data_IF_919508709098
#
_entry.id   IF_919508709098
#
_cell.length_a   1.000
_cell.length_b   1.000
_cell.length_c   1.000
_cell.angle_alpha   90.00
_cell.angle_beta   90.00
_cell.angle_gamma   90.00
#
_symmetry.space_group_name_H-M   'P 1'
#
loop_
_entity.id
_entity.type
_entity.pdbx_description
1 polymer ?
#
# COMPACT_ATOMS: atom_id res chain seq x y z
N UNK A 1 -35.11 -28.41 28.94
CA UNK A 1 -34.42 -28.37 27.69
C UNK A 1 -34.58 -27.29 26.77
N UNK A 2 -33.39 -26.52 27.25
CA UNK A 2 -33.11 -25.19 26.57
C UNK A 2 -32.73 -25.56 25.15
N UNK A 3 -33.82 -25.43 24.05
CA UNK A 3 -33.37 -25.91 22.69
C UNK A 3 -32.26 -24.48 22.15
N UNK A 4 -31.02 -24.97 22.17
CA UNK A 4 -29.80 -24.12 21.68
C UNK A 4 -30.21 -23.80 20.01
N UNK A 5 -31.06 -23.04 19.59
CA UNK A 5 -30.94 -22.61 18.11
C UNK A 5 -29.35 -22.14 18.05
N UNK A 6 -29.61 -23.36 17.16
CA UNK A 6 -27.94 -22.73 16.10
C UNK A 6 -28.50 -22.01 15.11
N UNK A 7 -27.73 -20.37 15.79
CA UNK A 7 -27.87 -19.50 14.79
C UNK A 7 -26.49 -19.64 13.32
N UNK A 8 -27.40 -20.34 12.16
CA UNK A 8 -26.61 -20.49 11.44
C UNK A 8 -26.26 -19.25 10.74
N UNK A 9 -24.63 -19.18 11.48
CA UNK A 9 -23.79 -18.07 11.28
C UNK A 9 -23.19 -17.71 9.71
N UNK A 10 -23.87 -16.47 9.33
CA UNK A 10 -22.86 -16.31 8.48
C UNK A 10 -21.41 -16.48 7.94
N UNK A 11 -20.71 -17.31 6.62
CA UNK A 11 -19.25 -17.30 6.86
C UNK A 11 -18.97 -16.73 5.64
N UNK A 12 -17.97 -16.20 5.70
CA UNK A 12 -16.87 -15.25 4.88
C UNK A 12 -15.30 -15.82 4.84
N UNK A 13 -15.02 -16.15 3.42
CA UNK A 13 -13.78 -16.48 3.51
C UNK A 13 -12.97 -15.49 2.63
N UNK A 14 -12.07 -15.05 3.17
CA UNK A 14 -11.26 -13.78 2.57
C UNK A 14 -10.02 -14.88 1.73
N UNK A 15 -9.64 -14.24 0.49
CA UNK A 15 -8.42 -14.60 -0.43
C UNK A 15 -7.87 -13.71 -0.56
N UNK A 16 -6.47 -13.52 -0.64
CA UNK A 16 -5.72 -12.53 -1.02
C UNK A 16 -4.35 -12.99 -1.67
N UNK A 17 -3.54 -12.26 -2.06
CA UNK A 17 -1.67 -12.64 -2.83
C UNK A 17 -0.68 -11.97 -2.50
N UNK A 18 -0.13 -11.87 -1.53
CA UNK A 18 0.33 -10.47 -1.16
C UNK A 18 0.18 -10.00 0.13
N UNK A 19 1.68 -9.62 0.93
CA UNK A 19 1.69 -9.07 1.91
C UNK A 19 1.28 -7.56 2.13
N UNK A 20 0.89 -7.12 1.22
CA UNK A 20 -0.18 -5.39 1.24
C UNK A 20 -1.35 -5.80 1.41
N UNK A 21 -1.92 -7.22 0.28
CA UNK A 21 -3.03 -7.17 0.12
C UNK A 21 -3.67 -8.25 1.88
N UNK A 22 -2.87 -8.54 2.35
CA UNK A 22 -3.53 -9.30 3.13
C UNK A 22 -3.27 -8.22 4.24
N UNK A 23 -2.65 -7.32 4.52
CA UNK A 23 -2.69 -5.92 5.66
C UNK A 23 -4.03 -4.95 5.20
N UNK A 24 -4.43 -5.12 3.95
CA UNK A 24 -5.78 -4.95 3.50
C UNK A 24 -6.82 -5.62 3.72
N UNK A 25 -6.91 -6.83 3.26
CA UNK A 25 -7.48 -7.72 4.19
C UNK A 25 -8.49 -7.57 5.09
N UNK A 26 -6.94 -7.90 6.26
CA UNK A 26 -6.83 -8.15 7.92
C UNK A 26 -7.87 -6.90 8.17
N UNK A 27 -7.50 -5.49 7.59
CA UNK A 27 -8.32 -4.22 8.55
C UNK A 27 -9.66 -4.23 7.48
N UNK A 28 -9.88 -4.98 6.76
CA UNK A 28 -11.95 -4.94 6.89
C UNK A 28 -11.72 -5.92 7.34
N UNK A 29 -11.22 -7.46 7.46
CA UNK A 29 -11.50 -8.12 8.57
C UNK A 29 -12.13 -8.06 10.03
N UNK A 30 -10.83 -7.02 10.22
CA UNK A 30 -10.95 -6.61 11.61
C UNK A 30 -12.52 -5.75 11.95
N UNK A 31 -12.95 -4.88 10.83
CA UNK A 31 -14.20 -4.23 11.18
C UNK A 31 -15.09 -4.90 11.03
N UNK A 32 -15.51 -6.25 10.37
CA UNK A 32 -16.42 -7.11 10.10
C UNK A 32 -16.51 -7.81 11.40
N UNK A 33 -15.65 -8.33 12.13
CA UNK A 33 -15.43 -8.81 13.54
C UNK A 33 -16.09 -7.60 14.71
N UNK A 34 -15.82 -6.56 14.44
CA UNK A 34 -16.33 -5.60 15.55
C UNK A 34 -17.98 -5.69 14.96
N UNK A 35 -17.92 -5.83 13.97
CA UNK A 35 -19.82 -5.57 14.03
C UNK A 35 -20.93 -7.08 14.91
N UNK A 36 -21.92 -6.47 15.18
CA UNK A 36 -22.88 -7.07 16.20
C UNK A 36 -23.22 -8.57 15.99
N UNK A 37 -23.16 -8.99 14.25
CA UNK A 37 -23.79 -9.89 13.83
C UNK A 37 -22.45 -10.18 12.66
N UNK A 38 -21.20 -10.20 13.53
CA UNK A 38 -19.85 -10.55 12.57
C UNK A 38 -19.99 -12.04 12.26
N UNK A 39 -19.66 -12.33 10.63
CA UNK A 39 -19.66 -13.62 9.95
C UNK A 39 -18.76 -14.59 10.92
N UNK A 40 -18.64 -15.59 10.99
CA UNK A 40 -17.45 -16.65 10.60
C UNK A 40 -16.95 -16.80 9.77
N UNK A 41 -15.47 -16.28 9.99
CA UNK A 41 -14.20 -15.67 9.45
C UNK A 41 -13.36 -16.53 8.78
N UNK A 42 -12.91 -17.01 8.14
CA UNK A 42 -11.54 -18.17 7.62
C UNK A 42 -10.90 -17.30 6.32
N UNK A 43 -9.71 -17.70 6.16
CA UNK A 43 -8.79 -16.89 5.30
C UNK A 43 -7.64 -17.91 4.08
N UNK A 44 -7.31 -17.27 3.19
CA UNK A 44 -6.58 -18.45 2.41
C UNK A 44 -5.40 -17.51 1.59
N UNK A 45 -4.58 -16.91 2.35
CA UNK A 45 -3.50 -16.29 1.55
C UNK A 45 -2.52 -17.23 0.28
N UNK A 46 -3.13 -16.74 -0.53
CA UNK A 46 -2.89 -17.70 -1.81
C UNK A 46 -0.89 -17.38 -1.99
N UNK A 47 -0.25 -16.52 -1.50
CA UNK A 47 0.82 -16.60 -1.30
C UNK A 47 1.21 -15.80 -0.28
N UNK A 48 1.73 -16.72 0.21
CA UNK A 48 2.56 -16.26 1.94
C UNK A 48 2.39 -17.19 3.15
N UNK A 49 2.61 -16.76 3.97
CA UNK A 49 2.20 -17.92 5.70
C UNK A 49 1.10 -17.17 6.02
N UNK A 50 0.36 -16.25 5.90
CA UNK A 50 -0.71 -15.74 6.66
C UNK A 50 -0.59 -15.34 7.61
N UNK A 51 0.49 -14.66 8.37
CA UNK A 51 0.87 -14.25 9.83
C UNK A 51 0.36 -13.06 10.04
N UNK A 52 -0.40 -12.40 9.24
CA UNK A 52 -1.59 -11.14 9.62
C UNK A 52 -2.87 -11.73 10.06
N UNK A 53 -3.33 -13.02 9.31
CA UNK A 53 -4.94 -13.65 9.92
C UNK A 53 -5.05 -14.38 10.98
N UNK A 54 -3.25 -14.93 11.38
CA UNK A 54 -3.36 -15.50 12.61
C UNK A 54 -2.83 -15.31 13.84
N UNK A 55 -2.56 -13.65 13.92
CA UNK A 55 -1.96 -12.27 14.58
C UNK A 55 -3.93 -11.99 14.94
N UNK A 56 -5.28 -12.38 14.10
CA UNK A 56 -6.29 -12.19 14.54
C UNK A 56 -7.03 -13.86 15.03
N UNK A 57 -6.62 -14.23 14.91
CA UNK A 57 -7.09 -15.89 15.08
C UNK A 57 -8.41 -15.88 13.78
N UNK A 58 -7.84 -15.81 12.69
CA UNK A 58 -8.43 -16.02 11.93
C UNK A 58 -8.23 -17.46 11.41
N UNK A 59 -8.89 -18.54 11.56
CA UNK A 59 -7.80 -19.44 10.83
C UNK A 59 -8.17 -19.89 9.27
N UNK A 60 -7.01 -20.43 8.98
CA UNK A 60 -6.41 -20.48 7.62
C UNK A 60 -6.80 -21.89 6.85
N UNK A 61 -7.43 -21.84 5.75
CA UNK A 61 -7.70 -23.17 5.28
C UNK A 61 -6.79 -23.64 4.04
N UNK A 62 -6.39 -24.70 3.77
CA UNK A 62 -5.75 -25.39 2.64
C UNK A 62 -4.43 -25.10 3.10
N UNK A 63 -3.12 -25.60 2.36
CA UNK A 63 -1.97 -25.54 2.47
C UNK A 63 -1.44 -23.66 1.57
N UNK A 64 -0.52 -22.96 2.83
CA UNK A 64 0.32 -22.30 2.31
C UNK A 64 1.45 -21.97 2.43
N UNK A 65 1.96 -21.51 1.09
CA UNK A 65 3.58 -21.65 0.93
C UNK A 65 4.09 -20.31 0.89
N UNK A 66 5.28 -19.43 1.14
CA UNK A 66 5.63 -18.80 0.96
C UNK A 66 6.15 -18.70 -0.84
N UNK A 67 6.70 -18.22 -1.74
CA UNK A 67 7.21 -17.91 -2.61
C UNK A 67 7.84 -17.16 -2.93
N UNK A 68 8.84 -17.31 -3.59
CA UNK A 68 10.41 -16.58 -4.45
C UNK A 68 9.74 -15.02 -4.75
N UNK A 69 8.13 -14.63 -5.25
CA UNK A 69 7.94 -13.51 -6.20
C UNK A 69 7.31 -12.79 -5.38
N UNK A 70 7.04 -13.16 -3.91
CA UNK A 70 5.84 -12.26 -2.93
C UNK A 70 4.72 -12.20 -3.66
N UNK A 71 4.04 -12.48 -4.62
CA UNK A 71 3.03 -11.98 -5.29
C UNK A 71 2.71 -11.16 -6.24
N UNK A 72 3.98 -10.88 -6.73
CA UNK A 72 3.90 -9.50 -8.00
C UNK A 72 4.33 -10.42 -9.41
N UNK A 73 3.15 -10.81 -9.37
CA UNK A 73 2.78 -11.78 -11.09
C UNK A 73 3.08 -11.10 -12.27
N UNK A 74 3.43 -9.76 -12.19
CA UNK A 74 2.83 -8.36 -13.01
C UNK A 74 4.47 -8.04 -13.79
N UNK A 75 5.41 -8.27 -12.81
CA UNK A 75 6.89 -7.57 -13.24
C UNK A 75 8.19 -8.54 -14.40
N UNK A 76 8.10 -9.30 -14.22
CA UNK A 76 8.91 -10.34 -15.00
C UNK A 76 8.82 -11.61 -15.05
N UNK A 77 8.58 -12.16 -16.27
CA UNK A 77 8.02 -13.74 -17.05
C UNK A 77 9.51 -14.18 -16.49
N UNK A 78 10.43 -14.28 -16.15
CA UNK A 78 11.70 -15.01 -15.24
C UNK A 78 11.55 -15.46 -14.06
N UNK A 79 10.68 -14.50 -13.53
CA UNK A 79 10.00 -14.85 -11.81
C UNK A 79 8.90 -16.22 -12.10
N UNK A 80 7.95 -15.64 -12.75
CA UNK A 80 6.99 -16.80 -13.07
C UNK A 80 7.37 -17.99 -13.44
N UNK A 81 8.27 -18.07 -14.48
CA UNK A 81 9.48 -19.28 -14.84
C UNK A 81 9.99 -20.18 -13.65
N UNK A 82 10.34 -19.49 -12.64
CA UNK A 82 10.92 -19.98 -11.43
C UNK A 82 10.02 -20.77 -10.63
N UNK A 83 8.94 -20.14 -10.28
CA UNK A 83 7.57 -20.10 -9.45
C UNK A 83 6.74 -21.49 -10.53
N UNK A 84 6.62 -21.34 -11.33
CA UNK A 84 6.30 -22.24 -11.89
C UNK A 84 7.28 -23.47 -11.92
N UNK A 85 8.27 -23.74 -12.08
CA UNK A 85 9.16 -24.80 -11.41
C UNK A 85 8.80 -25.11 -9.62
N UNK A 86 8.69 -24.59 -8.76
CA UNK A 86 8.49 -24.61 -8.08
C UNK A 86 7.26 -25.06 -7.01
N UNK A 87 6.90 -25.56 -8.14
CA UNK A 87 5.12 -26.67 -7.87
C UNK A 87 4.31 -25.31 -7.69
N UNK A 88 4.10 -24.48 -8.30
CA UNK A 88 3.36 -23.73 -8.11
C UNK A 88 1.96 -23.80 -8.55
N UNK A 89 2.27 -25.10 -9.69
CA UNK A 89 0.56 -25.78 -10.64
C UNK A 89 -0.16 -26.27 -9.53
N UNK A 90 0.62 -27.24 -8.87
CA UNK A 90 0.18 -28.30 -7.81
C UNK A 90 0.03 -27.59 -6.63
N UNK A 91 0.36 -26.27 -6.27
CA UNK A 91 -0.64 -25.39 -5.08
C UNK A 91 -1.95 -24.86 -5.20
N UNK A 92 -1.55 -24.38 -6.65
CA UNK A 92 -2.69 -23.55 -7.02
C UNK A 92 -4.23 -24.74 -7.31
N UNK A 93 -3.78 -25.83 -7.73
CA UNK A 93 -4.86 -26.50 -7.73
C UNK A 93 -5.19 -27.53 -6.02
N UNK A 94 -4.03 -27.88 -5.55
CA UNK A 94 -4.57 -27.98 -3.61
C UNK A 94 -6.00 -26.57 -3.22
N UNK A 95 -4.96 -25.36 -3.40
CA UNK A 95 -5.37 -24.29 -2.97
C UNK A 95 -7.05 -24.06 -3.18
N UNK A 96 -6.97 -24.07 -4.52
CA UNK A 96 -8.73 -24.08 -5.36
C UNK A 96 -9.62 -24.88 -5.14
N UNK A 97 -8.84 -26.24 -4.95
CA UNK A 97 -9.77 -27.72 -3.91
C UNK A 97 -10.33 -27.33 -2.82
N UNK A 98 -9.63 -26.46 -1.79
CA UNK A 98 -9.99 -25.85 -0.17
C UNK A 98 -11.19 -25.00 -0.49
N UNK A 99 -10.75 -24.02 -1.81
CA UNK A 99 -11.85 -23.11 -1.23
C UNK A 99 -13.19 -23.86 -1.99
N UNK A 100 -13.01 -24.42 -3.06
CA UNK A 100 -14.19 -25.22 -3.70
C UNK A 100 -14.88 -26.20 -2.22
N UNK A 101 -14.30 -27.08 -1.88
CA UNK A 101 -14.83 -27.63 -0.59
C UNK A 101 -15.03 -26.57 0.65
N UNK A 102 -14.85 -25.79 1.10
CA UNK A 102 -15.02 -24.49 2.00
C UNK A 102 -16.51 -24.32 1.11
N UNK A 103 -16.62 -23.85 -0.07
CA UNK A 103 -17.70 -23.25 -0.32
C UNK A 103 -19.21 -24.44 -0.87
N UNK A 104 -18.70 -25.73 -0.97
CA UNK A 104 -19.78 -26.70 -0.78
C UNK A 104 -20.57 -26.96 0.42
N UNK A 105 -20.08 -26.32 1.48
CA UNK A 105 -20.86 -26.56 2.73
C UNK A 105 -21.75 -25.52 2.81
N UNK A 106 -21.65 -25.23 4.13
CA UNK A 106 -23.12 -24.04 4.60
C UNK A 106 -22.79 -22.48 3.61
N UNK A 107 -23.87 -22.20 3.09
CA UNK A 107 -23.63 -20.82 2.33
C UNK A 107 -22.92 -19.61 2.62
N UNK A 108 -22.21 -19.62 2.03
CA UNK A 108 -20.67 -18.61 2.72
C UNK A 108 -20.47 -17.75 1.26
N UNK A 109 -19.56 -16.66 1.92
CA UNK A 109 -19.36 -15.73 0.94
C UNK A 109 -18.01 -15.95 0.43
N UNK A 110 -17.12 -15.17 -0.20
CA UNK A 110 -15.73 -15.00 -0.97
C UNK A 110 -15.35 -13.48 -0.70
N UNK A 111 -14.69 -12.86 0.01
CA UNK A 111 -13.49 -11.83 -0.42
C UNK A 111 -12.50 -12.00 -0.99
N UNK A 112 -12.89 -12.06 -2.34
CA UNK A 112 -11.48 -11.67 -3.06
C UNK A 112 -10.52 -10.26 -2.84
N UNK A 113 -9.20 -9.81 -2.48
CA UNK A 113 -8.06 -8.87 -2.39
C UNK A 113 -6.65 -8.87 -2.84
N UNK A 114 -6.70 -8.27 -3.83
CA UNK A 114 -6.15 -8.38 -4.86
C UNK A 114 -5.65 -8.15 -6.51
N UNK A 115 -5.43 -8.98 -7.30
CA UNK A 115 -5.16 -8.92 -8.12
C UNK A 115 -6.40 -9.79 -9.00
N UNK A 116 -6.18 -10.56 -10.58
CA UNK A 116 -6.94 -11.26 -11.24
C UNK A 116 -6.85 -12.73 -10.78
N UNK A 117 -5.94 -12.96 -9.24
CA UNK A 117 -6.06 -14.48 -9.16
C UNK A 117 -6.51 -14.77 -7.78
N UNK A 118 -6.76 -13.89 -7.01
CA UNK A 118 -7.89 -13.89 -5.71
C UNK A 118 -9.10 -13.91 -6.45
N UNK A 119 -9.38 -13.08 -7.03
CA UNK A 119 -10.67 -12.89 -8.39
C UNK A 119 -11.30 -14.31 -8.80
N UNK A 120 -10.44 -14.90 -9.70
CA UNK A 120 -10.78 -15.92 -9.99
C UNK A 120 -10.83 -17.27 -9.46
N UNK A 121 -10.21 -17.21 -8.31
CA UNK A 121 -10.40 -18.13 -7.40
C UNK A 121 -11.51 -17.78 -6.72
N UNK A 122 -12.36 -16.96 -6.51
CA UNK A 122 -13.57 -16.54 -6.11
C UNK A 122 -14.80 -16.73 -6.83
N UNK A 123 -14.58 -16.95 -8.20
CA UNK A 123 -15.19 -17.19 -9.28
C UNK A 123 -15.44 -18.85 -9.60
N UNK A 124 -13.84 -19.15 -9.42
CA UNK A 124 -13.90 -20.77 -9.42
C UNK A 124 -14.64 -21.49 -8.51
N UNK A 125 -14.81 -20.68 -7.20
CA UNK A 125 -15.35 -21.38 -5.87
C UNK A 125 -16.87 -22.08 -6.40
N UNK A 126 -17.77 -21.44 -7.24
CA UNK A 126 -18.56 -21.46 -7.24
C UNK A 126 -20.07 -20.38 -6.43
N UNK A 127 -19.29 -20.03 -5.56
CA UNK A 127 -19.97 -19.08 -4.19
C UNK A 127 -20.50 -18.29 -4.90
N UNK A 128 -21.26 -16.76 -3.74
CA UNK A 128 -21.02 -15.51 -4.07
C UNK A 128 -19.84 -14.85 -3.79
N UNK A 129 -19.89 -13.90 -3.95
CA UNK A 129 -18.14 -12.87 -3.87
C UNK A 129 -18.49 -11.55 -4.67
N UNK A 130 -17.24 -11.06 -3.98
CA UNK A 130 -16.83 -9.52 -3.58
C UNK A 130 -15.80 -9.53 -4.05
N UNK A 131 -15.26 -8.07 -4.50
CA UNK A 131 -13.98 -8.30 -4.86
C UNK A 131 -12.96 -6.62 -4.63
N UNK A 132 -12.21 -6.45 -4.02
CA UNK A 132 -11.75 -5.52 -3.44
C UNK A 132 -9.94 -5.29 -4.44
N UNK A 133 -10.01 -4.61 -5.55
CA UNK A 133 -8.83 -4.67 -6.17
C UNK A 133 -8.22 -3.36 -5.83
N UNK A 134 -6.50 -3.88 -5.57
CA UNK A 134 -5.51 -3.04 -4.85
C UNK A 134 -4.75 -2.54 -6.11
N UNK A 135 -4.26 -3.51 -7.35
CA UNK A 135 -3.04 -2.82 -7.96
C UNK A 135 -3.30 -1.78 -9.02
N UNK A 136 -4.72 -2.26 -9.07
CA UNK A 136 -4.90 -1.29 -10.89
C UNK A 136 -6.46 -0.06 -10.46
N UNK A 137 -5.62 0.82 -11.21
CA UNK A 137 -6.25 2.53 -11.41
C UNK A 137 -6.31 2.61 -12.54
N UNK A 138 -7.93 3.14 -12.93
CA UNK A 138 -7.70 4.43 -14.42
C UNK A 138 -6.49 5.11 -14.54
N UNK A 139 -6.07 5.74 -13.57
CA UNK A 139 -5.08 6.81 -13.05
C UNK A 139 -3.87 6.60 -14.01
N UNK A 140 -3.86 5.05 -14.20
CA UNK A 140 -2.41 4.87 -14.95
C UNK A 140 -2.56 5.44 -16.50
N UNK A 141 -3.90 4.95 -17.11
CA UNK A 141 -4.42 5.83 -18.54
C UNK A 141 -5.16 7.14 -18.44
N UNK A 142 -5.38 7.53 -17.68
CA UNK A 142 -6.64 8.58 -18.18
C UNK A 142 -6.51 9.40 -16.58
N UNK A 143 -7.12 10.73 -16.28
CA UNK A 143 -7.55 10.99 -15.43
C UNK A 143 -9.16 11.77 -15.61
N UNK A 144 -8.79 12.60 -14.63
CA UNK A 144 -10.49 13.46 -15.12
C UNK A 144 -10.62 14.65 -15.99
N UNK A 145 -9.79 14.89 -16.93
CA UNK A 145 -9.50 15.58 -18.53
C UNK A 145 -10.22 14.13 -19.19
N UNK A 146 -9.50 13.22 -19.17
CA UNK A 146 -9.62 12.10 -20.09
C UNK A 146 -8.27 11.42 -20.06
N UNK A 147 -8.17 10.75 -21.34
CA UNK A 147 -6.48 9.69 -21.87
C UNK A 147 -5.39 10.41 -21.42
N UNK A 148 -4.59 10.08 -20.89
CA UNK A 148 -3.14 10.61 -20.58
C UNK A 148 -2.57 10.70 -21.98
N UNK A 149 -1.78 11.17 -22.59
CA UNK A 149 -0.97 11.78 -23.25
C UNK A 149 0.08 9.85 -23.82
N UNK A 150 0.49 9.64 -22.59
CA UNK A 150 1.16 8.56 -22.74
C UNK A 150 0.15 6.89 -23.12
N UNK A 151 -1.20 7.00 -22.66
CA UNK A 151 -1.42 6.19 -23.28
C UNK A 151 -1.75 5.79 -24.79
N UNK A 152 -1.61 4.31 -25.00
CA UNK A 152 -2.03 4.12 -26.23
C UNK A 152 -2.68 3.85 -26.68
N UNK A 153 -2.97 3.38 -28.08
CA UNK A 153 -4.54 3.06 -28.94
C UNK A 153 -4.58 1.86 -28.23
N UNK A 154 -4.36 0.65 -27.90
CA UNK A 154 -4.65 -0.31 -27.62
C UNK A 154 -4.98 -0.38 -26.75
N UNK A 155 -4.50 0.48 -25.55
CA UNK A 155 -4.80 0.27 -24.10
C UNK A 155 -6.35 1.38 -24.05
N UNK A 156 -6.75 2.29 -24.78
CA UNK A 156 -7.72 2.93 -25.43
C UNK A 156 -8.68 2.06 -26.07
N UNK A 157 -8.38 1.45 -27.18
CA UNK A 157 -9.06 0.40 -27.17
C UNK A 157 -9.66 -0.55 -26.39
N UNK A 158 -9.03 -0.75 -25.36
CA UNK A 158 -9.30 -1.93 -24.54
C UNK A 158 -10.14 -1.40 -23.60
N UNK A 159 -10.31 0.26 -23.45
CA UNK A 159 -10.95 1.18 -22.78
C UNK A 159 -11.15 1.13 -20.82
N UNK A 160 -10.52 0.11 -20.39
CA UNK A 160 -9.99 0.49 -18.78
C UNK A 160 -8.69 -0.75 -18.46
N UNK A 161 -8.01 -0.01 -17.61
CA UNK A 161 -7.37 -0.57 -16.92
C UNK A 161 -7.32 -2.35 -16.45
N UNK A 162 -8.72 -2.45 -16.31
CA UNK A 162 -9.21 -4.03 -16.27
C UNK A 162 -9.36 -4.19 -17.51
N UNK A 163 -9.07 -5.73 -17.79
CA UNK A 163 -8.47 -6.38 -18.83
C UNK A 163 -10.40 -6.71 -19.53
N UNK A 164 -10.76 -7.10 -20.42
CA UNK A 164 -12.05 -7.93 -20.57
C UNK A 164 -12.58 -9.04 -20.07
N UNK A 165 -11.46 -10.21 -19.61
CA UNK A 165 -11.83 -11.28 -18.85
C UNK A 165 -12.25 -10.72 -17.12
N UNK A 166 -11.36 -9.91 -16.75
CA UNK A 166 -11.49 -9.06 -15.62
C UNK A 166 -12.68 -9.12 -15.22
N UNK A 167 -13.02 -8.18 -16.39
CA UNK A 167 -14.25 -7.22 -16.12
C UNK A 167 -15.35 -8.03 -16.44
N UNK A 168 -15.33 -9.41 -17.63
CA UNK A 168 -16.30 -10.23 -16.98
C UNK A 168 -16.37 -11.39 -15.81
N UNK A 169 -15.02 -11.21 -15.24
CA UNK A 169 -15.75 -12.14 -14.16
C UNK A 169 -15.94 -11.42 -12.73
N UNK A 170 -15.98 -9.36 -13.04
CA UNK A 170 -16.93 -8.86 -12.16
C UNK A 170 -18.20 -8.64 -12.24
N UNK A 171 -18.57 -8.93 -13.84
CA UNK A 171 -19.77 -8.70 -14.47
C UNK A 171 -20.53 -10.01 -14.09
N UNK A 172 -20.15 -11.36 -13.35
CA UNK A 172 -21.30 -12.32 -13.13
C UNK A 172 -22.28 -12.08 -12.22
N UNK A 173 -23.35 -12.34 -12.08
CA UNK A 173 -24.24 -12.16 -10.88
C UNK A 173 -24.14 -12.60 -9.43
N UNK A 174 -23.18 -13.30 -9.45
CA UNK A 174 -22.24 -14.15 -8.41
C UNK A 174 -21.59 -12.94 -7.92
N UNK A 175 -20.89 -12.05 -8.25
CA UNK A 175 -20.02 -10.88 -7.89
C UNK A 175 -21.23 -9.51 -7.56
N UNK A 176 -21.30 -10.19 -6.22
CA UNK A 176 -22.10 -8.60 -5.37
C UNK A 176 -21.56 -7.45 -5.35
N UNK A 177 -20.66 -7.35 -5.43
CA UNK A 177 -19.71 -6.11 -4.87
C UNK A 177 -18.28 -5.93 -5.66
N UNK A 178 -18.07 -4.77 -6.12
CA UNK A 178 -16.37 -4.80 -6.22
C UNK A 178 -15.82 -3.19 -5.99
N UNK A 179 -15.11 -3.07 -5.19
CA UNK A 179 -14.79 -1.69 -3.86
C UNK A 179 -13.12 -1.46 -5.24
N UNK A 180 -12.77 -1.20 -5.84
CA UNK A 180 -11.54 -0.13 -6.84
C UNK A 180 -11.18 0.69 -5.76
N UNK A 181 -9.44 0.91 -5.51
CA UNK A 181 -9.01 1.43 -4.89
C UNK A 181 -9.02 2.98 -5.04
N UNK A 182 -10.00 3.45 -6.06
CA UNK A 182 -10.13 5.03 -6.54
C UNK A 182 -11.16 5.16 -7.29
N UNK A 183 -11.89 6.32 -6.97
CA UNK A 183 -13.07 6.70 -7.62
C UNK A 183 -13.23 7.07 -9.20
N UNK A 184 -12.27 7.41 -9.89
CA UNK A 184 -12.22 7.14 -11.29
C UNK A 184 -12.69 5.67 -11.77
N UNK A 185 -11.65 4.83 -11.15
CA UNK A 185 -11.88 3.64 -11.18
C UNK A 185 -13.30 2.91 -10.80
N UNK A 186 -13.80 3.28 -9.97
CA UNK A 186 -15.39 3.28 -9.63
C UNK A 186 -16.55 3.26 -10.78
N UNK A 187 -16.26 4.95 -10.99
CA UNK A 187 -16.88 5.34 -12.07
C UNK A 187 -17.01 4.61 -13.34
N UNK A 188 -15.49 4.57 -14.12
CA UNK A 188 -15.42 3.54 -15.41
C UNK A 188 -16.02 2.45 -15.21
N UNK A 189 -15.81 1.39 -14.59
CA UNK A 189 -16.35 -0.14 -13.84
C UNK A 189 -18.08 0.26 -14.16
N UNK A 190 -18.60 1.11 -13.44
CA UNK A 190 -19.94 1.75 -13.54
C UNK A 190 -20.57 2.16 -14.61
N UNK A 191 -20.09 2.61 -15.22
CA UNK A 191 -20.08 2.95 -16.85
C UNK A 191 -20.44 1.73 -17.39
N UNK A 192 -19.58 0.74 -17.16
CA UNK A 192 -19.34 -0.97 -18.10
C UNK A 192 -20.79 -1.73 -17.64
N UNK A 193 -21.45 -1.50 -16.40
CA UNK A 193 -22.98 -2.17 -15.35
C UNK A 193 -21.57 -3.17 -14.58
N UNK A 194 -21.04 -2.98 -14.19
CA UNK A 194 -20.05 -3.44 -13.07
C UNK A 194 -20.63 -3.05 -11.72
N UNK A 195 -21.29 -3.30 -10.80
CA UNK A 195 -21.62 -3.28 -9.45
C UNK A 195 -20.68 -2.75 -8.49
N UNK A 196 -19.69 -1.74 -8.64
CA UNK A 196 -18.26 -1.19 -8.39
C UNK A 196 -19.02 0.29 -7.36
N UNK A 197 -17.94 0.02 -6.37
CA UNK A 197 -18.63 1.04 -5.16
C UNK A 197 -17.64 1.67 -4.79
N UNK A 198 -17.76 3.17 -5.30
CA UNK A 198 -16.27 4.21 -4.27
C UNK A 198 -16.42 4.53 -2.80
N UNK A 199 -15.59 3.44 -2.39
CA UNK A 199 -15.69 3.57 -0.72
C UNK A 199 -14.49 3.67 0.03
N UNK A 200 -13.60 4.29 -1.22
CA UNK A 200 -11.98 4.58 -0.36
C UNK A 200 -11.06 3.70 -0.13
N UNK A 201 -9.60 3.83 0.15
CA UNK A 201 -8.69 3.05 -0.40
C UNK A 201 -8.23 2.41 1.14
N UNK A 202 -8.45 1.29 2.05
CA UNK A 202 -7.79 0.63 3.27
C UNK A 202 -6.76 1.00 3.25
N UNK A 203 -5.81 1.06 2.14
CA UNK A 203 -4.08 1.70 2.84
C UNK A 203 -4.32 2.56 2.75
N UNK A 204 -5.34 3.60 3.18
CA UNK A 204 -5.57 5.27 3.42
C UNK A 204 -5.63 4.79 5.83
N UNK A 205 -5.86 4.19 5.93
CA UNK A 205 -6.89 3.55 7.53
C UNK A 205 -5.03 3.35 7.79
N UNK A 206 -5.46 3.56 9.59
CA UNK A 206 -4.46 3.56 10.13
C UNK A 206 -3.34 4.67 10.18
N UNK A 207 -3.41 5.09 9.31
CA UNK A 207 -1.96 6.27 9.41
C UNK A 207 -2.21 7.55 10.24
N UNK A 208 -3.10 7.43 11.29
CA UNK A 208 -2.72 8.21 12.50
C UNK A 208 -1.81 7.42 13.42
N UNK A 209 -1.03 7.91 14.15
CA UNK A 209 -0.07 7.58 14.95
C UNK A 209 -0.76 7.20 16.55
N UNK A 210 -0.56 6.13 17.08
CA UNK A 210 -0.91 6.01 17.71
C UNK A 210 -0.61 5.96 19.40
N UNK A 211 -0.58 7.67 19.03
CA UNK A 211 -0.07 8.26 20.11
C UNK A 211 1.25 8.03 21.40
N UNK A 212 1.67 6.75 20.39
CA UNK A 212 3.11 6.33 21.54
C UNK A 212 4.24 7.48 21.00
N UNK A 213 4.39 8.36 20.20
CA UNK A 213 5.20 9.29 20.12
C UNK A 213 4.75 10.63 19.94
N UNK A 214 3.69 10.71 20.96
CA UNK A 214 3.22 12.50 21.34
C UNK A 214 3.95 13.43 21.83
N UNK A 215 5.09 12.80 22.32
CA UNK A 215 6.11 13.52 23.13
C UNK A 215 7.16 14.24 22.20
N UNK A 216 8.02 13.10 21.53
CA UNK A 216 8.61 13.37 20.41
C UNK A 216 8.11 14.17 18.90
N UNK A 217 6.92 13.84 19.11
CA UNK A 217 5.91 14.80 18.21
C UNK A 217 6.11 16.05 18.39
N UNK A 218 5.67 16.14 19.93
CA UNK A 218 5.57 18.11 20.31
C UNK A 218 6.90 18.64 20.19
N UNK A 219 8.42 17.58 20.28
CA UNK A 219 9.73 18.54 19.67
C UNK A 219 9.42 18.39 18.61
N UNK A 220 9.02 17.62 17.76
CA UNK A 220 8.89 18.09 16.26
C UNK A 220 8.53 19.06 16.04
N UNK A 221 7.34 19.19 16.11
CA UNK A 221 6.42 20.36 16.05
C UNK A 221 6.92 21.67 16.34
N UNK A 222 7.78 21.53 17.10
CA UNK A 222 8.76 22.72 17.92
C UNK A 222 9.97 23.09 16.86
N UNK A 223 10.25 22.12 16.07
CA UNK A 223 10.69 22.39 14.90
C UNK A 223 10.85 22.89 13.85
N UNK A 224 11.35 24.06 13.66
CA UNK A 224 10.86 25.34 12.91
C UNK A 224 11.50 25.18 11.16
N UNK A 225 12.81 23.93 11.25
CA UNK A 225 13.23 23.77 10.23
C UNK A 225 12.19 22.90 9.18
N UNK A 226 13.15 22.72 7.65
CA UNK A 226 12.13 22.08 6.54
C UNK A 226 12.19 20.23 7.38
N UNK A 227 11.27 19.24 7.62
CA UNK A 227 11.11 18.14 7.99
C UNK A 227 10.80 17.47 6.54
N UNK A 228 12.03 16.43 6.04
CA UNK A 228 11.82 15.39 4.94
C UNK A 228 11.68 14.13 5.05
N UNK A 229 10.58 13.19 4.97
CA UNK A 229 10.95 11.70 4.94
C UNK A 229 11.25 10.93 3.96
N UNK A 230 12.47 10.04 4.27
CA UNK A 230 13.29 9.17 3.36
C UNK A 230 12.46 7.93 3.25
N UNK A 231 11.98 8.05 2.00
CA UNK A 231 11.84 6.22 1.86
C UNK A 231 12.76 5.08 0.64
N UNK A 232 13.47 4.68 1.47
CA UNK A 232 14.04 3.84 0.47
C UNK A 232 13.35 2.63 -0.08
N UNK A 233 12.15 2.03 0.61
CA UNK A 233 11.18 0.65 -0.16
C UNK A 233 11.94 -0.17 1.45
N UNK A 234 11.63 -1.54 0.85
CA UNK A 234 11.11 -2.52 2.37
C UNK A 234 12.33 -3.97 1.96
N UNK A 235 12.73 -3.88 0.61
CA UNK A 235 13.23 -5.16 0.35
C UNK A 235 14.82 -4.77 0.05
N UNK A 236 15.10 -6.14 1.06
CA UNK A 236 16.80 -5.91 0.27
C UNK A 236 17.47 -6.43 -1.28
N UNK A 237 17.99 -6.62 -1.70
CA UNK A 237 19.21 -5.39 -1.04
C UNK A 237 18.96 -3.68 -1.53
N UNK A 238 17.67 -3.89 -2.78
CA UNK A 238 17.15 -2.62 -3.18
C UNK A 238 17.06 -1.31 -2.36
N UNK A 239 16.42 -1.97 -0.65
CA UNK A 239 16.36 -0.67 0.06
C UNK A 239 17.72 0.17 0.01
N UNK A 240 18.64 -1.08 0.18
CA UNK A 240 20.24 -0.29 1.11
C UNK A 240 20.59 0.54 -0.74
N UNK A 241 20.49 0.19 -2.27
CA UNK A 241 21.00 0.82 -3.08
C UNK A 241 19.94 1.97 -3.25
N UNK A 242 18.83 2.33 -3.28
CA UNK A 242 18.02 3.40 -3.13
C UNK A 242 18.41 4.25 -2.29
N UNK A 243 18.80 3.66 -0.81
CA UNK A 243 19.28 4.66 0.40
C UNK A 243 20.51 5.62 -0.20
N UNK A 244 21.56 4.89 -1.12
CA UNK A 244 22.68 5.62 -1.44
C UNK A 244 22.04 6.66 -2.20
N UNK A 245 20.98 6.45 -2.77
CA UNK A 245 20.75 7.38 -3.95
C UNK A 245 20.07 8.86 -3.24
N UNK A 246 19.29 8.66 -2.20
CA UNK A 246 18.77 9.51 -1.15
C UNK A 246 18.95 9.86 -0.72
N UNK A 247 20.20 9.41 0.18
CA UNK A 247 21.55 9.89 1.07
C UNK A 247 22.26 10.92 -0.05
N UNK A 248 22.41 10.83 -0.95
CA UNK A 248 22.94 11.55 -1.67
C UNK A 248 22.79 13.05 -2.37
N UNK A 249 21.04 12.72 -2.50
CA UNK A 249 20.20 13.93 -3.04
C UNK A 249 19.90 14.80 -1.60
N UNK A 250 20.16 14.19 -0.36
CA UNK A 250 20.19 14.99 0.78
C UNK A 250 21.46 16.05 1.23
N UNK A 251 22.22 15.59 -0.16
CA UNK A 251 23.95 16.65 0.21
C UNK A 251 23.08 18.41 -0.46
N UNK A 252 22.56 18.21 -1.63
CA UNK A 252 21.83 19.45 -1.98
C UNK A 252 20.77 20.07 -1.23
N UNK A 253 20.20 19.64 -0.51
CA UNK A 253 19.09 19.95 0.78
C UNK A 253 19.62 20.99 1.41
N UNK A 254 20.75 20.34 2.61
CA UNK A 254 21.62 20.53 3.36
C UNK A 254 22.15 21.87 2.67
N UNK A 255 23.09 21.94 1.56
CA UNK A 255 23.48 23.36 0.89
C UNK A 255 22.52 24.03 0.51
N UNK A 256 21.38 24.07 0.40
CA UNK A 256 20.23 25.19 0.17
C UNK A 256 19.46 25.62 1.71
N UNK A 257 19.48 24.93 2.89
CA UNK A 257 18.24 25.24 3.75
C UNK A 257 19.20 25.17 5.00
N UNK A 258 18.99 26.40 5.82
CA UNK A 258 19.46 26.75 7.42
C UNK A 258 19.41 25.63 7.65
N UNK A 259 17.53 24.86 8.17
CA UNK A 259 17.75 24.10 9.12
C UNK A 259 17.34 22.79 8.40
N UNK A 260 17.33 21.44 8.67
CA UNK A 260 16.30 20.50 7.74
C UNK A 260 16.52 19.76 8.58
N UNK A 261 15.63 18.49 9.12
CA UNK A 261 15.61 17.00 9.69
C UNK A 261 14.60 16.18 8.76
N UNK A 262 15.47 14.94 8.64
CA UNK A 262 15.38 13.91 7.77
C UNK A 262 15.02 12.66 8.42
N UNK A 263 13.50 11.97 8.06
CA UNK A 263 13.11 11.39 9.09
C UNK A 263 13.15 9.63 8.28
N UNK A 264 13.91 8.90 8.53
CA UNK A 264 14.15 7.90 7.86
C UNK A 264 13.59 6.75 8.17
N UNK A 265 12.05 6.68 7.90
CA UNK A 265 11.21 5.52 7.83
C UNK A 265 11.38 3.85 7.06
N UNK A 266 12.91 2.88 8.09
CA UNK A 266 13.20 1.75 7.67
C UNK A 266 12.31 0.80 8.14
N UNK A 267 11.75 0.00 7.10
CA UNK A 267 10.87 -0.80 7.32
C UNK A 267 11.50 -2.12 8.36
N UNK A 268 10.44 -2.68 9.39
CA UNK A 268 11.11 -3.41 10.84
C UNK A 268 11.62 -4.54 9.74
N UNK A 269 11.90 -5.17 8.59
CA UNK A 269 12.22 -6.51 8.24
C UNK A 269 13.75 -6.16 7.65
N UNK A 270 13.96 -5.23 7.77
CA UNK A 270 15.75 -4.51 7.34
C UNK A 270 16.16 -4.05 8.61
N UNK A 271 18.05 -4.50 8.43
CA UNK A 271 18.30 -3.83 9.32
C UNK A 271 18.82 -2.21 9.23
N UNK A 272 19.13 -1.85 10.33
CA UNK A 272 19.25 -0.26 10.18
C UNK A 272 20.96 -0.37 10.10
N UNK A 273 21.71 -0.98 10.66
CA UNK A 273 23.41 -1.27 10.30
C UNK A 273 23.92 -0.76 9.17
N UNK A 274 23.09 -1.11 7.87
CA UNK A 274 23.41 -1.13 6.91
C UNK A 274 23.54 0.61 6.30
N UNK A 275 22.12 1.30 6.84
CA UNK A 275 22.06 2.51 6.69
C UNK A 275 22.74 3.36 7.05
N UNK A 276 23.24 3.54 8.63
CA UNK A 276 24.11 4.17 9.46
C UNK A 276 25.14 4.24 8.79
N UNK A 277 25.60 3.09 8.61
CA UNK A 277 27.06 2.45 8.05
C UNK A 277 27.51 3.40 6.70
N UNK A 278 25.84 3.79 5.67
CA UNK A 278 26.05 4.65 4.82
C UNK A 278 26.43 5.89 4.60
N UNK A 279 25.35 6.54 6.27
CA UNK A 279 25.59 8.05 6.27
C UNK A 279 26.99 8.02 6.78
N UNK A 280 27.58 7.34 8.05
CA UNK A 280 28.39 7.64 8.07
C UNK A 280 29.61 7.77 7.30
N UNK A 281 29.68 7.30 5.97
CA UNK A 281 30.66 7.10 5.06
C UNK A 281 30.49 8.35 3.90
N UNK A 282 29.33 9.03 4.76
CA UNK A 282 28.59 10.34 3.60
C UNK A 282 28.65 11.39 4.58
N UNK A 283 30.11 11.16 5.53
CA UNK A 283 30.14 12.61 6.85
C UNK A 283 29.33 12.69 7.46
N UNK A 284 28.38 11.91 7.97
CA UNK A 284 27.32 12.20 9.09
C UNK A 284 28.15 11.47 10.29
N UNK A 285 27.59 12.06 11.68
CA UNK A 285 28.35 11.84 12.53
C UNK A 285 27.04 11.02 13.58
N UNK A 286 27.13 10.32 14.03
CA UNK A 286 26.04 8.87 15.14
C UNK A 286 26.18 9.97 16.07
N UNK A 287 24.84 9.92 16.94
CA UNK A 287 25.26 10.55 18.22
C UNK A 287 24.61 9.77 19.15
N UNK A 288 25.71 9.33 20.29
CA UNK A 288 25.65 8.62 21.19
C UNK A 288 24.90 8.84 22.51
N UNK A 289 24.56 9.50 22.99
CA UNK A 289 24.00 10.43 23.83
C UNK A 289 22.41 10.53 23.14
N UNK A 290 21.29 10.09 23.86
CA UNK A 290 20.22 10.61 24.09
C UNK A 290 20.30 11.68 23.49
N UNK A 291 19.52 12.50 22.40
CA UNK A 291 19.27 13.58 22.62
C UNK A 291 18.31 14.22 23.17
N UNK A 292 18.19 14.27 23.95
CA UNK A 292 17.09 14.97 24.98
C UNK A 292 16.70 16.33 24.32
N UNK A 293 17.16 16.36 23.78
CA UNK A 293 16.49 17.70 22.99
C UNK A 293 15.13 17.18 21.40
N UNK A 294 15.34 15.61 21.27
CA UNK A 294 14.52 14.84 20.42
C UNK A 294 14.42 13.87 21.33
N UNK A 295 13.19 13.84 22.42
CA UNK A 295 12.84 12.72 23.30
C UNK A 295 11.58 11.35 22.27
N UNK A 296 12.47 11.40 21.64
CA UNK A 296 11.95 9.92 20.37
C UNK A 296 12.32 8.68 21.45
N UNK A 297 11.56 8.23 21.95
CA UNK A 297 11.39 6.99 23.02
C UNK A 297 11.37 5.88 22.50
N UNK A 298 11.89 5.87 20.92
CA UNK A 298 11.99 4.53 19.96
C UNK A 298 13.26 4.15 20.66
N UNK A 299 13.85 3.12 21.54
CA UNK A 299 14.93 2.06 21.41
C UNK A 299 15.95 1.93 20.43
N UNK A 300 15.51 1.41 19.08
CA UNK A 300 16.09 1.52 18.06
C UNK A 300 16.28 2.60 17.23
N UNK A 301 15.78 3.46 17.57
CA UNK A 301 16.23 4.98 16.53
C UNK A 301 17.38 5.33 16.89
N UNK A 302 18.38 5.40 15.47
CA UNK A 302 19.65 6.17 15.34
C UNK A 302 19.16 7.21 15.07
N UNK A 303 20.02 8.50 15.80
CA UNK A 303 20.30 9.90 15.43
C UNK A 303 21.84 10.42 14.85
N UNK A 304 21.64 10.87 13.59
CA UNK A 304 22.99 11.38 12.91
C UNK A 304 22.89 12.88 12.66
N UNK A 305 23.99 13.42 12.88
CA UNK A 305 24.32 14.83 12.92
C UNK A 305 25.30 14.80 11.37
N UNK A 306 24.77 16.23 10.41
CA UNK A 306 26.39 16.64 9.62
C UNK A 306 25.54 18.05 9.62
N UNK A 307 26.54 18.77 9.54
CA UNK A 307 26.22 20.32 9.80
C UNK A 307 25.24 20.61 10.89
N UNK A 308 24.24 21.52 9.81
CA UNK A 308 22.91 22.21 10.14
C UNK A 308 21.42 21.02 9.53
N UNK A 309 22.34 19.94 9.84
CA UNK A 309 20.63 18.83 9.37
C UNK A 309 21.33 17.53 10.36
N UNK A 310 19.65 17.15 10.63
CA UNK A 310 19.68 16.20 11.86
C UNK A 310 18.78 14.76 10.60
N UNK A 311 19.88 13.65 10.92
CA UNK A 311 18.72 12.53 10.24
C UNK A 311 18.34 11.78 11.68
N UNK A 312 16.90 11.27 11.21
CA UNK A 312 16.54 9.85 12.36
C UNK A 312 15.73 8.73 11.84
N UNK A 313 16.65 7.89 11.84
CA UNK A 313 16.56 6.46 11.62
C UNK A 313 15.40 6.13 12.28
N UNK A 314 14.31 4.98 12.08
CA UNK A 314 13.29 4.11 12.86
C UNK A 314 12.72 3.65 12.01
N UNK A 315 12.23 2.47 12.99
CA UNK A 315 11.75 1.56 12.44
C UNK A 315 10.27 1.05 12.89
N UNK A 316 9.70 2.24 13.97
CA UNK A 316 8.74 1.34 14.82
C UNK A 316 7.58 2.68 14.59
N UNK A 317 8.12 4.21 14.22
CA UNK A 317 7.72 5.36 14.00
C UNK A 317 7.18 5.86 12.79
N UNK A 318 6.75 4.60 11.66
CA UNK A 318 6.28 4.84 10.45
C UNK A 318 5.25 5.97 10.25
N UNK A 319 4.28 6.07 11.61
CA UNK A 319 3.16 6.54 11.05
C UNK A 319 3.03 8.42 11.67
N UNK A 320 4.30 8.42 11.90
CA UNK A 320 4.62 9.57 12.91
C UNK A 320 5.31 10.26 11.96
N UNK A 321 6.61 9.53 11.51
CA UNK A 321 7.15 10.42 10.42
C UNK A 321 6.64 10.51 8.99
N UNK A 322 5.51 9.76 8.69
CA UNK A 322 4.46 10.22 7.36
C UNK A 322 4.10 11.92 7.99
N UNK A 323 3.35 11.66 9.33
CA UNK A 323 2.57 13.16 9.82
C UNK A 323 3.38 14.14 9.67
N UNK A 324 4.51 14.09 10.77
CA UNK A 324 5.51 15.02 10.68
C UNK A 324 6.14 15.75 9.56
N UNK A 325 6.70 15.23 8.43
CA UNK A 325 7.42 15.17 7.32
C UNK A 325 6.16 16.26 6.27
N UNK A 326 7.01 17.49 5.53
CA UNK A 326 6.66 18.52 5.07
C UNK A 326 6.38 17.82 3.49
N UNK A 327 7.24 17.53 3.08
CA UNK A 327 7.50 16.35 1.91
C UNK A 327 8.49 15.39 1.76
N UNK A 328 8.58 14.32 1.18
CA UNK A 328 8.93 13.18 1.09
C UNK A 328 10.60 13.21 -0.20
N UNK A 329 10.90 12.59 -0.10
CA UNK A 329 12.05 11.48 -1.01
C UNK A 329 12.13 10.25 -1.01
N UNK A 330 11.22 10.02 -2.36
CA UNK A 330 11.01 8.57 -1.86
C UNK A 330 11.42 7.75 -3.15
N UNK A 331 12.03 6.51 -3.14
CA UNK A 331 12.24 5.27 -3.56
C UNK A 331 11.29 4.08 -3.14
N UNK A 332 9.93 3.78 -3.16
CA UNK A 332 8.86 3.63 -2.47
C UNK A 332 7.61 2.92 -3.07
N UNK A 333 6.90 2.37 -2.93
CA UNK A 333 5.43 2.07 -3.68
C UNK A 333 4.33 2.81 -2.71
N UNK A 334 4.22 1.48 -1.65
CA UNK A 334 2.66 2.02 -0.99
C UNK A 334 3.29 3.04 0.14
N UNK A 335 4.31 3.08 0.79
CA UNK A 335 4.64 4.33 1.35
C UNK A 335 4.86 5.85 0.84
N UNK A 336 4.62 5.58 -0.45
CA UNK A 336 4.58 6.46 -0.93
C UNK A 336 3.42 7.42 -1.35
N UNK A 337 2.71 6.23 -2.11
CA UNK A 337 1.04 6.53 -1.86
C UNK A 337 0.57 6.80 -0.51
N UNK A 338 0.88 6.31 0.36
CA UNK A 338 0.09 6.87 2.13
C UNK A 338 0.60 8.23 2.02
N UNK A 339 1.95 8.66 1.58
CA UNK A 339 2.04 9.89 1.92
C UNK A 339 1.27 10.88 1.05
N UNK A 340 1.47 10.79 0.23
CA UNK A 340 0.75 11.53 -0.79
C UNK A 340 -1.06 11.53 -0.63
N UNK A 341 -1.23 10.39 0.17
CA UNK A 341 -2.89 10.66 0.86
C UNK A 341 -3.14 11.52 1.39
N UNK A 342 -2.03 11.78 2.20
CA UNK A 342 -2.04 12.42 3.25
C UNK A 342 -1.98 13.78 3.02
N UNK A 343 -1.94 14.29 1.40
CA UNK A 343 -1.98 15.52 0.75
C UNK A 343 -1.04 16.25 0.98
N UNK A 344 0.71 15.18 0.63
CA UNK A 344 1.53 15.97 0.83
C UNK A 344 2.74 15.34 -0.76
N UNK A 345 3.49 16.50 -0.73
CA UNK A 345 3.98 15.91 -1.46
C UNK A 345 5.40 14.76 -1.90
N UNK A 346 5.33 14.14 -2.85
CA UNK A 346 6.10 13.10 -2.87
C UNK A 346 7.54 13.34 -3.98
N UNK A 347 8.96 13.37 -4.08
CA UNK A 347 9.95 13.32 -4.84
C UNK A 347 10.52 12.13 -4.87
N UNK A 348 10.00 11.59 -5.99
CA UNK A 348 10.92 10.33 -6.68
C UNK A 348 11.98 10.19 -7.52
N UNK A 349 12.69 9.83 -7.04
CA UNK A 349 14.41 9.05 -7.91
C UNK A 349 13.92 8.12 -8.33
N UNK A 350 14.39 8.00 -9.58
CA UNK A 350 14.38 6.44 -10.58
C UNK A 350 15.29 5.63 -10.20
N UNK A 351 14.95 3.86 -9.41
CA UNK A 351 15.64 3.22 -8.65
C UNK A 351 16.52 2.21 -9.60
N UNK A 352 17.44 1.21 -9.27
CA UNK A 352 18.02 0.25 -10.58
C UNK A 352 17.31 -0.97 -10.29
N UNK A 353 16.39 -1.19 -9.11
CA UNK A 353 16.05 -2.36 -8.39
C UNK A 353 15.23 -2.91 -9.63
N UNK A 354 14.77 -4.59 -8.56
CA UNK A 354 13.89 -5.06 -9.82
C UNK A 354 12.84 -4.99 -9.36
N UNK A 355 12.41 -4.24 -8.39
CA UNK A 355 11.03 -3.58 -8.01
C UNK A 355 10.80 -2.12 -8.55
N UNK A 356 11.50 -0.94 -8.06
CA UNK A 356 11.41 0.49 -7.87
C UNK A 356 12.57 0.60 -9.36
N UNK A 357 11.99 0.16 -10.33
CA UNK A 357 12.71 0.71 -12.15
C UNK A 357 12.12 1.98 -12.57
N UNK A 358 13.10 2.42 -13.18
CA UNK A 358 12.55 3.99 -14.07
C UNK A 358 11.26 3.81 -14.51
N UNK A 359 10.84 2.97 -15.21
CA UNK A 359 9.09 2.52 -15.61
C UNK A 359 8.43 2.51 -14.59
N UNK A 360 8.24 2.15 -13.04
CA UNK A 360 7.79 2.10 -11.65
C UNK A 360 7.75 3.42 -11.65
N UNK A 361 8.64 4.24 -11.11
CA UNK A 361 8.25 5.65 -11.44
C UNK A 361 7.94 6.64 -11.89
N UNK A 362 8.16 5.82 -13.39
CA UNK A 362 6.95 6.70 -14.20
C UNK A 362 5.65 6.65 -13.95
N UNK A 363 5.23 5.48 -14.12
CA UNK A 363 4.02 4.94 -14.16
C UNK A 363 3.10 5.09 -12.66
N UNK A 364 4.13 5.34 -11.30
CA UNK A 364 3.33 6.32 -10.22
C UNK A 364 3.29 7.57 -10.07
N UNK A 365 3.97 8.16 -10.97
CA UNK A 365 3.60 9.76 -11.15
C UNK A 365 2.60 9.97 -12.19
N UNK A 366 1.95 8.70 -13.20
CA UNK A 366 0.71 8.44 -13.36
C UNK A 366 -0.22 8.52 -12.70
N UNK A 367 -0.11 7.52 -12.15
CA UNK A 367 -1.34 7.00 -10.62
C UNK A 367 -1.20 8.02 -9.93
N UNK A 368 -0.27 8.89 -8.90
CA UNK A 368 -0.43 9.89 -7.90
C UNK A 368 -0.45 11.68 -8.69
N UNK A 369 -0.08 11.52 -9.92
CA UNK A 369 -0.32 12.85 -10.32
C UNK A 369 0.89 13.94 -9.99
N UNK A 370 0.44 15.50 -9.75
CA UNK A 370 1.21 16.18 -9.39
C UNK A 370 1.46 16.07 -8.16
N UNK A 371 0.76 15.04 -7.16
CA UNK A 371 1.43 14.82 -5.98
C UNK A 371 2.63 14.40 -6.18
N UNK A 372 2.96 13.57 -6.97
CA UNK A 372 4.62 13.08 -7.09
C UNK A 372 5.28 13.28 -8.46
N UNK A 373 6.81 14.16 -7.93
CA UNK A 373 7.36 14.84 -9.20
C UNK A 373 8.26 13.71 -9.16
N UNK A 374 8.94 13.62 -10.55
CA UNK A 374 9.75 12.44 -11.13
C UNK A 374 11.10 13.44 -10.82
N UNK A 375 12.54 13.58 -9.63
CA UNK A 375 13.69 14.02 -10.22
C UNK A 375 14.45 12.69 -11.06
N UNK A 376 15.16 12.95 -12.14
CA UNK A 376 15.92 12.01 -12.88
C UNK A 376 16.97 11.33 -12.38
N UNK A 377 17.70 12.97 -11.34
CA UNK A 377 18.83 12.47 -10.66
C UNK A 377 19.07 13.25 -9.29
N UNK A 378 20.02 12.55 -8.52
CA UNK A 378 19.85 12.97 -7.07
C UNK A 378 20.18 14.86 -6.94
N UNK A 379 20.86 14.84 -7.96
CA UNK A 379 21.23 16.14 -7.79
C UNK A 379 20.21 17.27 -8.32
N UNK A 380 18.53 16.94 -8.61
CA UNK A 380 17.41 17.74 -9.05
C UNK A 380 16.65 17.93 -8.15
N UNK A 381 16.92 17.50 -7.03
CA UNK A 381 16.00 16.86 -5.85
C UNK A 381 15.72 18.59 -5.04
N UNK A 382 16.71 18.63 -4.62
CA UNK A 382 16.82 20.51 -4.20
C UNK A 382 15.97 21.72 -4.61
N UNK A 383 16.62 21.63 -5.92
CA UNK A 383 15.44 22.40 -6.94
C UNK A 383 14.02 22.07 -7.24
N UNK A 384 13.89 20.81 -7.06
CA UNK A 384 12.37 20.33 -7.20
C UNK A 384 11.92 20.87 -5.89
N UNK A 385 12.20 20.34 -4.22
CA UNK A 385 12.09 21.37 -3.35
C UNK A 385 11.57 22.56 -3.11
N UNK A 386 13.13 23.52 -3.56
CA UNK A 386 12.69 24.81 -3.42
C UNK A 386 11.54 25.50 -4.57
N UNK A 387 11.46 24.87 -5.55
CA UNK A 387 10.23 25.10 -6.59
C UNK A 387 8.64 25.18 -5.85
N UNK A 388 8.28 23.98 -5.59
CA UNK A 388 7.37 23.44 -4.35
C UNK A 388 7.22 24.42 -3.35
N UNK A 389 8.54 24.54 -2.21
CA UNK A 389 8.13 25.81 -1.37
C UNK A 389 7.76 26.88 -1.92
N UNK A 390 8.19 27.78 -3.11
CA UNK A 390 8.24 28.75 -3.36
C UNK A 390 6.36 29.25 -4.20
N UNK A 391 5.71 27.94 -4.83
CA UNK A 391 4.70 27.86 -4.89
C UNK A 391 3.18 27.31 -4.49
N UNK A 392 2.63 28.04 -3.65
CA UNK A 392 1.74 27.90 -2.96
C UNK A 392 0.30 27.58 -3.43
N UNK A 393 -0.10 27.79 -5.28
CA UNK A 393 -0.91 27.31 -5.56
C UNK A 393 -0.96 25.99 -5.60
N UNK A 394 0.89 25.15 -6.66
CA UNK A 394 1.06 24.41 -6.85
C UNK A 394 1.09 23.11 -5.41
N UNK A 395 1.10 23.36 -4.18
CA UNK A 395 1.09 23.12 -2.45
C UNK A 395 -0.01 22.80 -2.16
N UNK A 396 -1.14 24.04 -2.76
CA UNK A 396 -2.83 23.33 -2.97
C UNK A 396 -3.33 22.18 -3.56
N UNK A 397 -2.97 21.99 -4.86
CA UNK A 397 -3.24 21.36 -5.97
C UNK A 397 -2.90 20.03 -5.93
N UNK A 398 -1.18 19.69 -5.58
CA UNK A 398 -0.82 18.83 -4.66
C UNK A 398 -1.70 17.88 -3.38
N UNK A 399 -1.94 18.67 -2.39
CA UNK A 399 -2.63 18.24 -1.65
C UNK A 399 -3.83 18.07 -1.79
N UNK A 400 -4.68 18.45 -2.44
CA UNK A 400 -6.23 18.00 -3.23
C UNK A 400 -5.84 16.93 -4.00
N UNK A 401 -5.15 16.99 -5.22
CA UNK A 401 -4.99 15.59 -5.70
C UNK A 401 -4.67 14.48 -5.10
N UNK A 402 -3.64 14.74 -3.99
CA UNK A 402 -3.23 13.60 -3.19
C UNK A 402 -4.99 12.83 -2.94
N UNK A 403 -5.52 13.95 -2.18
CA UNK A 403 -6.36 13.05 -1.03
C UNK A 403 -7.44 12.82 -2.12
N UNK A 404 -7.67 13.52 -3.33
CA UNK A 404 -8.86 12.63 -3.97
C UNK A 404 -8.05 11.32 -4.60
N UNK A 405 -7.06 10.83 -5.05
CA UNK A 405 -6.70 9.83 -5.35
C UNK A 405 -6.68 8.44 -4.50
N UNK A 406 -6.26 8.88 -3.27
CA UNK A 406 -6.20 8.17 -2.42
C UNK A 406 -7.31 7.85 -1.58
N UNK A 407 -8.58 8.52 -1.60
CA UNK A 407 -9.62 8.41 -0.54
C UNK A 407 -9.24 8.92 0.62
N UNK A 408 -9.99 9.05 1.45
CA UNK A 408 -10.71 9.20 2.92
C UNK A 408 -10.07 7.70 3.64
N UNK A 409 -9.23 7.78 5.13
CA UNK A 409 -9.39 7.08 5.89
C UNK A 409 -11.13 6.76 6.50
N UNK A 410 -10.70 5.72 6.52
CA UNK A 410 -12.52 4.65 7.54
C UNK A 410 -12.41 3.82 6.17
N UNK A 411 -11.90 3.65 4.92
CA UNK A 411 -12.14 2.71 3.76
C UNK A 411 -12.62 1.18 4.60
N UNK A 412 -11.94 0.39 5.13
CA UNK A 412 -12.53 -0.83 5.85
C UNK A 412 -13.28 -1.04 6.24
N UNK A 413 -13.79 0.17 7.15
CA UNK A 413 -15.29 0.31 8.06
C UNK A 413 -16.55 0.46 6.72
N UNK A 414 -15.88 0.93 5.82
CA UNK A 414 -17.19 1.09 4.79
C UNK A 414 -17.84 0.38 3.83
N UNK A 415 -16.43 -0.50 3.28
CA UNK A 415 -16.43 -1.95 2.78
C UNK A 415 -17.06 -3.04 3.55
N UNK A 416 -16.55 -3.10 4.89
CA UNK A 416 -17.29 -3.66 6.10
C UNK A 416 -18.62 -3.77 5.89
N UNK A 417 -19.28 -2.62 5.98
CA UNK A 417 -20.60 -2.42 6.39
C UNK A 417 -21.20 -2.66 5.33
N UNK A 418 -20.65 -2.00 3.58
CA UNK A 418 -21.80 -2.58 2.74
C UNK A 418 -21.71 -3.99 2.06
N UNK A 419 -20.23 -4.83 2.52
CA UNK A 419 -20.43 -6.59 3.16
C UNK A 419 -21.28 -6.79 3.66
N UNK A 420 -22.08 -6.58 4.67
CA UNK A 420 -22.60 -7.15 5.71
C UNK A 420 -24.10 -6.56 5.41
N UNK A 421 -24.47 -5.19 4.20
CA UNK A 421 -25.67 -5.05 3.81
C UNK A 421 -26.14 -5.55 2.32
N UNK A 422 -25.36 -5.57 1.52
CA UNK A 422 -25.31 -6.77 -0.15
C UNK A 422 -25.28 -8.09 0.52
N UNK A 423 -24.33 -8.60 1.14
CA UNK A 423 -24.41 -10.24 1.45
C UNK A 423 -25.24 -10.54 2.24
N UNK A 424 -26.16 -9.59 3.06
CA UNK A 424 -27.03 -9.92 4.08
C UNK A 424 -28.73 -10.20 3.26
N UNK A 425 -29.02 -9.51 2.06
CA UNK A 425 -30.41 -9.50 1.49
C UNK A 425 -30.72 -10.80 0.54
N UNK A 426 -29.80 -11.68 0.29
CA UNK A 426 -29.95 -12.62 -0.08
C UNK A 426 -30.34 -13.98 0.05
N UNK A 427 -30.58 -13.94 1.40
CA UNK A 427 -30.94 -15.29 2.63
C UNK A 427 -32.13 -15.68 3.09
#
# INVERSE_FOLDING_TARGET
MISSSQKSGRKLLCLSNGHGEDAIAVRILEELQRQPHAPELAALPIVGEGRAYTHLNIPIIGTVEPMPSGGFIYMDGRQLWRDLKSGLIGLTLTQLQAVRQWSQGEKGVILAVGDIVPLLFAWASGADYAFVGTAKSEYYLRDEAGWLPTTSKLEKALGSVYLPWERWLMSQKRCKAVFPRDKLTAEILQQQGISAFDLGNPMMDDLTGNGKINEALKQLEQWTGLKILLLPGSRRPEAEYNWQKIVKATKGVIAAKEQVLFLGAIAPGLSLEPFIHHLEAEGWQLQQENVASLSIEDVDAAVLRQKNAIVVLTQTAYQDCLQAADLAIAMAGTATEQFVGLGKVAIAIPGNGPQFTPAFAEAQTRLLGPSVILAKHPDEVADRIKSILENQQQRELIASNGRRRMGSPGAAARIANCLSTHIAVDS
#
